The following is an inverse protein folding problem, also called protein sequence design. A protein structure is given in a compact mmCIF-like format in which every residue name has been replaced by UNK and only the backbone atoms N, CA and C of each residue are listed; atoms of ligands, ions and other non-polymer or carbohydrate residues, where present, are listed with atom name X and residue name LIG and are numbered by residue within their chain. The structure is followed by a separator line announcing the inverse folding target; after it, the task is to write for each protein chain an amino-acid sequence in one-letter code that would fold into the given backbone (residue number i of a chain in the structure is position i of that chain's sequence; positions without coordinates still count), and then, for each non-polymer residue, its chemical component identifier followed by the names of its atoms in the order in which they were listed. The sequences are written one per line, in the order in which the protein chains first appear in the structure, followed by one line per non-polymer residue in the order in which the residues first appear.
data_IF_386659626156
#
_entry.id   IF_386659626156
#
_cell.length_a   1.000
_cell.length_b   1.000
_cell.length_c   1.000
_cell.angle_alpha   90.00
_cell.angle_beta   90.00
_cell.angle_gamma   90.00
#
_symmetry.space_group_name_H-M   'P 1'
#
loop_
_entity.id
_entity.type
_entity.pdbx_description
1 polymer ?
#
# COMPACT_ATOMS: atom_id res chain seq x y z
N UNK A 1 6.80 25.50 29.46
CA UNK A 1 7.00 25.03 28.54
C UNK A 1 6.28 23.59 28.08
N UNK A 2 4.72 23.80 27.50
CA UNK A 2 4.44 22.40 27.05
C UNK A 2 5.22 21.97 25.57
N UNK A 3 5.58 20.56 26.37
CA UNK A 3 6.25 19.77 25.61
C UNK A 3 5.44 19.33 24.34
N UNK A 4 5.69 20.03 23.13
CA UNK A 4 4.59 19.19 22.35
C UNK A 4 5.07 18.07 21.90
N UNK A 5 4.29 17.07 22.19
CA UNK A 5 4.23 15.75 22.48
C UNK A 5 3.78 15.23 20.40
N UNK A 6 4.79 15.78 19.81
CA UNK A 6 4.60 15.01 17.88
C UNK A 6 3.95 14.09 18.09
N UNK A 7 2.76 14.32 17.54
CA UNK A 7 1.60 13.75 17.27
C UNK A 7 2.45 13.00 15.98
N UNK A 8 2.47 11.42 16.70
CA UNK A 8 2.66 10.34 15.61
C UNK A 8 1.57 10.58 14.08
N UNK A 9 2.92 11.30 13.22
CA UNK A 9 2.02 11.43 11.97
C UNK A 9 2.22 9.52 10.66
N UNK A 10 1.55 8.35 11.03
CA UNK A 10 1.63 7.12 11.00
C UNK A 10 1.05 6.92 9.89
N UNK A 11 1.56 7.95 8.98
CA UNK A 11 1.55 8.28 7.11
C UNK A 11 3.17 8.53 6.87
N UNK A 12 3.63 8.97 7.44
CA UNK A 12 5.12 8.97 7.27
C UNK A 12 5.75 8.08 7.71
N UNK A 13 5.73 7.76 8.78
CA UNK A 13 6.46 5.92 9.51
C UNK A 13 5.98 5.42 8.43
N UNK A 14 4.69 4.75 7.85
CA UNK A 14 4.31 3.94 7.16
C UNK A 14 5.12 4.15 5.61
N UNK A 15 5.16 5.38 4.85
CA UNK A 15 5.71 5.97 4.04
C UNK A 15 7.31 5.87 4.11
N UNK A 16 8.01 5.88 5.09
CA UNK A 16 9.43 5.62 5.30
C UNK A 16 10.00 5.37 3.84
N UNK A 17 10.90 6.12 3.51
CA UNK A 17 11.76 5.22 2.43
C UNK A 17 11.19 4.85 0.88
N UNK A 18 9.79 5.15 1.01
CA UNK A 18 8.77 5.01 0.04
C UNK A 18 8.27 5.98 -1.19
N UNK A 19 9.62 7.01 -1.25
CA UNK A 19 9.68 8.19 -2.03
C UNK A 19 10.37 8.26 -2.34
N UNK A 20 11.25 8.96 -3.42
CA UNK A 20 11.98 9.39 -4.23
C UNK A 20 12.87 8.00 -5.17
N UNK A 21 14.17 8.32 -5.45
CA UNK A 21 14.57 7.44 -6.60
C UNK A 21 15.14 5.95 -5.72
N UNK A 22 15.00 5.90 -4.70
CA UNK A 22 15.16 4.35 -4.19
C UNK A 22 13.57 4.04 -3.61
N UNK A 23 12.53 4.09 -3.65
CA UNK A 23 11.29 3.56 -3.21
C UNK A 23 11.24 2.33 -3.66
N UNK A 24 12.05 1.86 -5.02
CA UNK A 24 11.79 0.51 -5.85
C UNK A 24 12.52 -0.51 -4.85
N UNK A 25 13.82 -0.20 -4.25
CA UNK A 25 14.78 -0.78 -3.84
C UNK A 25 14.11 -1.11 -2.31
N UNK A 26 13.93 0.55 -1.87
CA UNK A 26 13.04 -0.16 -0.32
C UNK A 26 11.64 -0.97 -0.36
N UNK A 27 10.73 -0.94 -1.51
CA UNK A 27 9.89 -1.97 -1.74
C UNK A 27 10.23 -3.39 -1.83
N UNK A 28 11.14 -3.75 -2.47
CA UNK A 28 11.77 -4.86 -2.89
C UNK A 28 12.39 -5.75 -1.62
N UNK A 29 13.24 -4.44 -0.92
CA UNK A 29 14.10 -4.71 0.65
C UNK A 29 12.66 -5.43 1.71
N UNK A 30 11.41 -4.58 1.54
CA UNK A 30 10.09 -5.21 2.56
C UNK A 30 9.88 -6.11 2.31
N UNK A 31 9.96 -6.66 0.68
CA UNK A 31 9.13 -8.02 0.60
C UNK A 31 10.19 -8.94 0.66
N UNK A 32 11.67 -9.05 1.09
CA UNK A 32 12.37 -10.20 1.12
C UNK A 32 12.73 -10.02 2.55
N UNK A 33 12.54 -9.32 3.66
CA UNK A 33 12.23 -9.24 4.99
C UNK A 33 11.06 -9.47 5.43
N UNK A 34 10.08 -9.84 4.55
CA UNK A 34 8.47 -10.26 4.97
C UNK A 34 7.54 -9.41 5.81
N UNK A 35 8.36 -8.00 5.64
CA UNK A 35 7.07 -6.84 6.06
C UNK A 35 5.94 -6.42 5.69
N UNK A 36 5.21 -7.68 5.41
CA UNK A 36 3.62 -7.52 5.03
C UNK A 36 2.64 -6.99 5.50
N UNK A 37 2.95 -6.48 6.72
CA UNK A 37 1.71 -6.10 7.61
C UNK A 37 2.29 -4.93 7.00
N UNK A 38 3.44 -4.20 7.02
CA UNK A 38 3.68 -2.73 6.64
C UNK A 38 3.40 -2.46 5.33
N UNK A 39 3.74 -3.11 4.45
CA UNK A 39 3.06 -3.25 2.62
C UNK A 39 1.95 -3.34 2.45
N UNK A 40 1.00 -3.53 3.40
CA UNK A 40 -0.31 -3.45 3.27
C UNK A 40 -0.89 -2.66 3.90
N UNK A 41 -0.27 -2.23 5.04
CA UNK A 41 -0.67 -0.49 5.16
C UNK A 41 -0.17 0.62 4.46
N UNK A 42 0.55 0.12 3.43
CA UNK A 42 1.54 1.66 2.54
C UNK A 42 0.10 1.15 1.24
N UNK A 43 -0.38 0.00 0.78
CA UNK A 43 -1.68 -0.45 -0.17
C UNK A 43 -2.49 0.43 0.81
N UNK A 44 -3.09 0.14 1.04
CA UNK A 44 -4.11 0.87 2.19
C UNK A 44 -4.25 2.48 2.36
N UNK A 45 -2.78 2.99 2.48
CA UNK A 45 -3.04 4.35 2.22
C UNK A 45 -2.33 4.63 0.73
N UNK A 46 -2.21 4.43 0.38
CA UNK A 46 -2.44 4.74 -1.46
C UNK A 46 -3.81 4.31 -2.13
N UNK A 47 -4.42 3.17 -1.58
CA UNK A 47 -5.86 2.59 -2.32
C UNK A 47 -6.90 2.95 -1.05
N UNK A 48 -8.19 3.09 -1.19
CA UNK A 48 -8.89 3.32 -0.16
C UNK A 48 -9.28 1.93 -0.47
N UNK A 49 -9.70 1.48 -1.78
CA UNK A 49 -10.12 0.05 -1.71
C UNK A 49 -9.61 -0.70 -2.69
N UNK A 50 -9.77 -2.10 -3.12
CA UNK A 50 -9.67 -2.77 -3.88
C UNK A 50 -10.86 -3.72 -4.61
N UNK A 51 -11.40 -3.07 -5.44
CA UNK A 51 -12.82 -3.76 -5.61
C UNK A 51 -12.48 -5.19 -6.36
N UNK A 52 -13.07 -6.49 -6.66
CA UNK A 52 -12.78 -7.22 -7.44
C UNK A 52 -14.00 -7.50 -7.66
N UNK A 53 -14.38 -7.00 -8.56
CA UNK A 53 -15.79 -7.69 -9.67
C UNK A 53 -16.02 -9.36 -9.96
N UNK A 54 -17.16 -9.44 -11.05
CA UNK A 54 -17.62 -10.83 -10.74
C UNK A 54 -16.35 -11.45 -12.19
N UNK A 55 -15.95 -12.79 -12.29
CA UNK A 55 -15.35 -13.29 -13.29
C UNK A 55 -15.46 -13.20 -14.44
N UNK A 56 -15.49 -12.78 -15.81
CA UNK A 56 -15.98 -12.95 -17.09
C UNK A 56 -14.86 -13.81 -17.68
N UNK A 57 -13.76 -14.42 -17.18
CA UNK A 57 -12.58 -15.30 -18.09
C UNK A 57 -13.16 -16.78 -17.46
N UNK A 58 -12.70 -17.76 -18.71
CA UNK A 58 -12.42 -19.20 -18.40
C UNK A 58 -12.03 -19.38 -16.71
N UNK A 59 -12.72 -20.68 -16.22
CA UNK A 59 -11.97 -21.46 -14.94
C UNK A 59 -10.70 -21.87 -15.57
N UNK A 60 -9.83 -21.28 -14.60
CA UNK A 60 -8.34 -21.22 -14.47
C UNK A 60 -7.27 -20.75 -15.12
N UNK A 61 -7.89 -18.68 -15.32
CA UNK A 61 -7.45 -18.10 -15.84
C UNK A 61 -7.56 -17.06 -14.65
N UNK A 62 -6.85 -16.16 -14.63
CA UNK A 62 -6.88 -15.16 -13.89
C UNK A 62 -7.63 -13.75 -14.64
N UNK A 63 -8.40 -13.18 -13.92
CA UNK A 63 -9.49 -12.19 -14.76
C UNK A 63 -8.40 -11.09 -14.07
N UNK A 64 -7.76 -10.35 -14.35
CA UNK A 64 -6.97 -9.06 -13.89
C UNK A 64 -8.07 -8.32 -14.20
N UNK A 65 -8.71 -7.99 -15.02
CA UNK A 65 -10.05 -7.03 -15.52
C UNK A 65 -10.65 -6.49 -15.10
N UNK A 66 -10.67 -7.11 -13.94
CA UNK A 66 -11.86 -7.09 -12.91
C UNK A 66 -11.61 -6.32 -11.86
N UNK A 67 -10.37 -6.15 -11.46
CA UNK A 67 -9.90 -5.50 -10.24
C UNK A 67 -9.82 -4.32 -10.57
N UNK A 68 -10.15 -3.46 -9.85
CA UNK A 68 -10.56 -2.03 -9.72
C UNK A 68 -9.98 -1.30 -8.70
N UNK A 69 -9.10 -0.26 -8.48
CA UNK A 69 -8.38 0.28 -7.44
C UNK A 69 -9.42 1.75 -6.96
N UNK A 70 -10.01 2.03 -5.94
CA UNK A 70 -10.55 3.22 -5.73
C UNK A 70 -9.27 4.22 -5.00
N UNK A 71 -8.86 5.27 -5.73
CA UNK A 71 -8.08 5.96 -4.84
C UNK A 71 -8.42 6.83 -3.56
N UNK A 72 -7.17 6.86 -2.45
CA UNK A 72 -7.59 7.20 -1.03
C UNK A 72 -7.75 8.79 -1.30
N UNK A 73 -9.15 9.36 -1.45
CA UNK A 73 -9.16 10.89 -0.86
C UNK A 73 -8.54 11.57 0.11
N UNK A 74 -6.84 11.61 0.50
CA UNK A 74 -6.47 11.83 1.59
C UNK A 74 -6.81 13.72 0.97
#
# INVERSE_FOLDING_TARGET
MQKQTATPRPALEILAGLTGPNARAAWDRMGENGEKERMNAVLRFLFGAAIIGKSTTPAGKCDYSRIRFEENRL
#
